data_IF_845232912886
#
_entry.id   IF_845232912886
#
_cell.length_a   1.000
_cell.length_b   1.000
_cell.length_c   1.000
_cell.angle_alpha   90.00
_cell.angle_beta   90.00
_cell.angle_gamma   90.00
#
_symmetry.space_group_name_H-M   'P 1'
#
loop_
_entity.id
_entity.type
_entity.pdbx_description
1 polymer ?
#
# COMPACT_ATOMS: atom_id res chain seq x y z
N UNK A 1 -17.29 52.82 -6.83
CA UNK A 1 -17.55 51.43 -6.31
C UNK A 1 -18.02 50.43 -7.12
N UNK A 2 -18.79 49.71 -7.65
CA UNK A 2 -19.53 48.95 -8.39
C UNK A 2 -18.44 48.48 -9.26
N UNK A 3 -17.93 49.10 -10.25
CA UNK A 3 -16.26 48.47 -10.92
C UNK A 3 -15.33 47.53 -10.23
N UNK A 4 -14.71 48.23 -8.76
CA UNK A 4 -14.37 47.04 -8.30
C UNK A 4 -14.79 45.84 -8.25
N UNK A 5 -15.71 45.92 -7.35
CA UNK A 5 -16.41 44.52 -6.91
C UNK A 5 -16.52 43.20 -8.15
N UNK A 6 -16.81 43.61 -9.26
CA UNK A 6 -16.59 43.10 -10.57
C UNK A 6 -15.44 42.77 -11.14
N UNK A 7 -14.10 43.45 -10.73
CA UNK A 7 -12.95 43.03 -11.12
C UNK A 7 -12.46 41.90 -10.11
N UNK A 8 -12.68 42.40 -9.00
CA UNK A 8 -12.62 41.35 -7.52
C UNK A 8 -13.08 39.72 -8.06
N UNK A 9 -14.33 40.04 -8.14
CA UNK A 9 -14.85 38.49 -8.43
C UNK A 9 -14.57 37.70 -9.85
N UNK A 10 -14.10 38.89 -10.92
CA UNK A 10 -13.26 38.26 -12.13
C UNK A 10 -12.16 37.56 -11.94
N UNK A 11 -11.65 38.08 -11.39
CA UNK A 11 -9.79 37.40 -10.83
C UNK A 11 -10.22 36.16 -10.22
N UNK A 12 -11.06 36.22 -9.02
CA UNK A 12 -10.89 35.00 -8.29
C UNK A 12 -11.62 33.71 -8.90
N UNK A 13 -12.57 33.98 -10.17
CA UNK A 13 -13.56 32.81 -10.95
C UNK A 13 -12.22 32.80 -12.01
N UNK A 14 -11.39 33.61 -12.63
CA UNK A 14 -10.28 33.04 -13.23
C UNK A 14 -9.06 32.38 -12.58
N UNK A 15 -8.77 32.70 -11.45
CA UNK A 15 -7.55 32.15 -10.68
C UNK A 15 -8.49 30.48 -10.23
N UNK A 16 -10.01 30.42 -9.81
CA UNK A 16 -10.16 29.03 -10.03
C UNK A 16 -10.11 28.35 -11.12
N UNK A 17 -10.23 28.54 -11.98
CA UNK A 17 -10.42 28.10 -13.57
C UNK A 17 -8.58 27.67 -13.63
N UNK A 18 -7.54 28.43 -13.52
CA UNK A 18 -6.16 28.24 -13.51
C UNK A 18 -5.70 26.95 -12.51
N UNK A 19 -6.64 26.82 -11.56
CA UNK A 19 -5.79 25.96 -10.11
C UNK A 19 -6.69 24.76 -10.47
N UNK A 20 -8.08 24.65 -10.97
CA UNK A 20 -8.72 23.78 -11.42
C UNK A 20 -7.92 22.86 -12.72
N UNK A 21 -7.28 23.65 -13.69
CA UNK A 21 -6.60 23.24 -14.93
C UNK A 21 -5.06 22.46 -14.70
N UNK A 22 -5.26 21.23 -14.82
CA UNK A 22 -4.34 20.23 -14.99
C UNK A 22 -4.31 19.01 -13.28
N UNK A 23 -5.49 18.95 -13.39
CA UNK A 23 -5.43 17.37 -12.54
C UNK A 23 -5.16 16.14 -13.94
N UNK A 24 -3.81 15.97 -14.04
CA UNK A 24 -2.98 14.80 -15.22
C UNK A 24 -4.13 14.07 -14.50
N UNK A 25 -4.69 13.62 -15.98
CA UNK A 25 -5.34 12.12 -15.16
C UNK A 25 -4.70 11.18 -16.06
N UNK A 26 -4.47 10.23 -15.45
CA UNK A 26 -3.77 9.02 -16.15
C UNK A 26 -4.27 7.72 -15.99
N UNK A 27 -3.89 7.16 -17.27
CA UNK A 27 -4.78 5.88 -18.01
C UNK A 27 -4.16 5.23 -17.41
N UNK A 28 -4.80 4.13 -16.91
CA UNK A 28 -4.57 2.64 -16.76
C UNK A 28 -3.86 2.00 -18.20
N UNK A 29 -2.64 1.49 -18.06
CA UNK A 29 -2.47 0.89 -19.26
C UNK A 29 -2.58 -0.77 -19.54
N UNK A 30 -3.40 -1.23 -18.74
CA UNK A 30 -4.57 -2.56 -19.51
C UNK A 30 -5.53 -2.14 -19.71
N UNK A 31 -6.71 -1.28 -19.12
CA UNK A 31 -7.81 -1.15 -19.22
C UNK A 31 -8.59 0.33 -19.54
N UNK A 32 -7.70 1.03 -19.98
CA UNK A 32 -7.61 2.26 -20.57
C UNK A 32 -8.41 3.32 -19.93
N UNK A 33 -9.00 3.00 -18.72
CA UNK A 33 -9.77 3.64 -17.66
C UNK A 33 -8.65 4.74 -16.79
N UNK A 34 -9.39 5.63 -16.79
CA UNK A 34 -8.30 6.69 -16.08
C UNK A 34 -8.04 6.41 -14.51
N UNK A 35 -7.21 6.81 -13.57
CA UNK A 35 -7.21 6.45 -12.17
C UNK A 35 -7.52 7.87 -11.59
N UNK A 36 -8.30 7.89 -10.66
CA UNK A 36 -8.87 9.15 -9.79
C UNK A 36 -7.46 8.64 -8.53
N UNK A 37 -6.89 10.07 -8.53
CA UNK A 37 -6.35 10.10 -7.33
C UNK A 37 -4.82 11.18 -7.15
N UNK A 38 -4.07 11.40 -6.50
CA UNK A 38 -2.79 12.32 -6.43
C UNK A 38 -2.49 11.50 -6.93
N UNK A 39 -1.31 12.37 -7.86
CA UNK A 39 -0.25 12.23 -8.55
C UNK A 39 0.67 11.20 -7.96
N UNK A 40 1.10 10.27 -8.58
CA UNK A 40 2.07 9.48 -7.91
C UNK A 40 3.64 10.11 -8.09
N UNK A 41 4.37 10.25 -7.45
CA UNK A 41 5.75 10.36 -7.49
C UNK A 41 6.60 9.33 -8.49
N UNK A 42 7.54 9.53 -9.22
CA UNK A 42 8.42 8.41 -10.34
C UNK A 42 8.55 7.33 -9.68
N UNK A 43 8.30 6.15 -9.95
CA UNK A 43 8.62 5.40 -9.20
C UNK A 43 8.17 4.24 -8.31
N UNK A 44 6.77 5.45 -7.90
CA UNK A 44 5.12 4.66 -7.25
C UNK A 44 4.81 3.78 -8.40
N UNK A 45 4.39 2.80 -7.76
CA UNK A 45 2.91 1.84 -8.12
C UNK A 45 1.64 2.12 -8.24
N UNK A 46 1.15 2.20 -8.91
CA UNK A 46 -0.11 2.04 -8.68
C UNK A 46 -0.99 1.33 -9.15
N UNK A 47 -2.18 0.53 -8.53
CA UNK A 47 -3.20 -0.27 -8.28
C UNK A 47 -4.39 0.32 -9.27
N UNK A 48 -5.02 -0.13 -10.36
CA UNK A 48 -5.87 0.14 -10.89
C UNK A 48 -7.50 -0.37 -10.19
N UNK A 49 -7.90 0.58 -9.88
CA UNK A 49 -9.53 0.06 -8.74
C UNK A 49 -10.22 -0.88 -9.76
N UNK A 50 -10.35 -0.40 -11.41
CA UNK A 50 -11.19 -1.22 -11.92
C UNK A 50 -10.58 -2.64 -12.50
N UNK A 51 -9.63 -2.71 -12.89
CA UNK A 51 -9.31 -4.15 -13.56
C UNK A 51 -8.24 -4.06 -12.57
N UNK A 52 -7.61 -3.75 -11.31
CA UNK A 52 -6.89 -4.70 -10.43
C UNK A 52 -5.37 -4.34 -10.90
N UNK A 53 -4.82 -4.08 -11.76
CA UNK A 53 -3.61 -4.38 -12.38
C UNK A 53 -2.99 -3.12 -12.06
N UNK A 54 -1.33 -3.88 -11.75
CA UNK A 54 -0.24 -2.33 -11.42
C UNK A 54 0.11 -1.88 -12.65
N UNK A 55 0.24 -0.22 -12.67
CA UNK A 55 1.09 0.17 -13.09
C UNK A 55 2.49 0.91 -12.31
N UNK A 56 3.59 0.98 -12.81
CA UNK A 56 4.30 1.54 -12.42
C UNK A 56 4.35 3.50 -13.21
N UNK A 57 4.68 4.87 -12.27
CA UNK A 57 4.94 5.77 -12.93
C UNK A 57 6.23 5.96 -12.95
N UNK A 58 6.45 6.28 -14.57
CA UNK A 58 7.71 6.95 -14.94
C UNK A 58 8.18 8.67 -15.23
N UNK A 59 7.20 9.25 -14.37
CA UNK A 59 7.16 10.72 -14.48
C UNK A 59 6.40 11.26 -15.24
N UNK A 60 5.90 10.36 -16.68
CA UNK A 60 4.88 11.39 -17.64
C UNK A 60 3.65 10.59 -17.17
N UNK A 61 3.99 9.38 -17.42
CA UNK A 61 2.46 7.70 -17.64
C UNK A 61 2.82 6.78 -16.80
N UNK A 62 1.48 5.87 -16.67
CA UNK A 62 1.42 4.99 -15.92
C UNK A 62 2.22 3.73 -17.21
N UNK A 63 2.69 3.24 -16.66
CA UNK A 63 3.34 1.89 -18.05
C UNK A 63 3.17 0.89 -16.84
N UNK A 64 2.81 -0.38 -17.54
CA UNK A 64 2.52 -2.15 -17.66
C UNK A 64 4.24 -2.50 -17.15
N UNK A 65 4.19 -2.55 -15.51
CA UNK A 65 5.42 -3.80 -15.08
C UNK A 65 5.73 -4.57 -16.63
N UNK A 66 6.98 -4.71 -16.61
CA UNK A 66 7.70 -6.08 -17.56
C UNK A 66 7.32 -7.24 -17.02
N UNK A 67 6.80 -8.42 -17.26
CA UNK A 67 6.64 -9.47 -16.75
C UNK A 67 7.77 -9.99 -15.80
N UNK A 68 8.90 -9.70 -15.84
CA UNK A 68 9.91 -10.20 -15.27
C UNK A 68 10.11 -9.05 -13.99
N UNK A 69 9.33 -7.75 -14.23
CA UNK A 69 10.19 -6.82 -13.35
C UNK A 69 10.23 -7.32 -11.90
N UNK A 70 11.47 -6.73 -11.10
CA UNK A 70 11.88 -6.58 -10.11
C UNK A 70 12.26 -5.51 -9.65
N UNK A 71 11.37 -5.15 -8.91
CA UNK A 71 11.88 -3.54 -7.95
C UNK A 71 13.15 -3.97 -6.96
N UNK A 72 13.22 -2.35 -6.55
CA UNK A 72 14.44 -2.74 -5.69
C UNK A 72 13.80 -2.50 -4.13
N UNK A 73 12.73 -2.41 -4.06
CA UNK A 73 12.28 -2.70 -2.68
C UNK A 73 10.27 -3.60 -2.50
N UNK A 74 10.01 -3.35 -1.97
CA UNK A 74 8.71 -4.51 -1.92
C UNK A 74 7.80 -3.42 -2.26
N UNK A 75 7.10 -3.44 -3.09
CA UNK A 75 5.95 -2.45 -3.74
C UNK A 75 5.09 -3.20 -4.19
N UNK A 76 4.67 -4.41 -5.00
CA UNK A 76 3.71 -4.99 -5.19
C UNK A 76 2.75 -5.67 -4.22
N UNK A 77 1.96 -5.20 -3.87
CA UNK A 77 1.32 -5.44 -2.56
C UNK A 77 -0.32 -6.42 -2.79
N UNK A 78 -0.50 -7.69 -1.98
CA UNK A 78 -1.65 -8.16 -1.70
C UNK A 78 -1.91 -7.93 -0.66
N UNK A 79 -3.39 -8.22 -0.80
CA UNK A 79 -4.48 -8.57 0.97
C UNK A 79 -3.37 -10.20 1.14
N UNK A 80 -3.57 -10.15 2.48
CA UNK A 80 -2.82 -11.36 2.91
C UNK A 80 -3.93 -12.21 3.35
N UNK A 81 -4.43 -13.23 2.86
CA UNK A 81 -5.47 -14.29 3.50
C UNK A 81 -4.78 -14.65 4.61
N UNK A 82 -6.55 -15.21 5.53
CA UNK A 82 -6.28 -15.61 6.58
C UNK A 82 -6.24 -16.58 6.35
N UNK A 83 -6.92 -17.15 5.80
CA UNK A 83 -6.54 -19.35 5.75
C UNK A 83 -6.44 -19.85 4.57
N UNK A 84 -5.59 -20.55 4.89
CA UNK A 84 -5.00 -20.91 3.55
C UNK A 84 -3.97 -20.74 2.81
N UNK A 85 -3.35 -19.75 3.31
CA UNK A 85 -2.22 -19.21 2.73
C UNK A 85 -1.36 -20.07 1.95
N UNK A 86 -0.99 -19.96 0.77
CA UNK A 86 -0.27 -20.91 -0.21
C UNK A 86 1.00 -19.70 -0.35
N UNK A 87 1.81 -20.47 -0.90
CA UNK A 87 3.43 -19.44 -1.51
C UNK A 87 3.26 -20.06 -2.53
N UNK A 88 4.16 -19.33 -3.28
CA UNK A 88 4.57 -19.45 -4.52
C UNK A 88 6.10 -20.46 -4.25
N UNK A 89 6.35 -21.31 -5.60
CA UNK A 89 7.71 -22.20 -5.14
C UNK A 89 8.87 -21.20 -5.32
N UNK A 90 8.85 -20.35 -5.84
CA UNK A 90 10.08 -19.54 -5.88
C UNK A 90 10.05 -18.17 -4.93
N UNK A 91 11.17 -18.02 -4.99
CA UNK A 91 11.58 -16.73 -4.29
C UNK A 91 11.07 -14.85 -4.38
N UNK A 92 10.37 -15.12 -3.35
CA UNK A 92 9.83 -13.49 -3.46
C UNK A 92 10.66 -12.23 -4.16
N UNK A 93 11.42 -12.38 -4.33
CA UNK A 93 12.73 -11.10 -4.68
C UNK A 93 13.08 -10.99 -6.25
N UNK A 94 13.65 -12.59 -6.58
CA UNK A 94 14.06 -12.75 -8.16
C UNK A 94 13.11 -13.45 -8.59
N UNK A 95 12.54 -14.65 -7.69
CA UNK A 95 11.53 -15.44 -8.90
C UNK A 95 12.38 -17.19 -9.15
N UNK A 96 13.94 -16.64 -9.00
CA UNK A 96 14.19 -18.39 -9.02
C UNK A 96 13.91 -19.40 -7.53
N UNK A 97 14.05 -20.52 -7.91
CA UNK A 97 13.08 -21.97 -7.08
C UNK A 97 13.83 -20.92 -5.46
N UNK A 98 13.13 -21.28 -4.51
CA UNK A 98 13.60 -21.03 -3.44
C UNK A 98 13.70 -22.62 -2.97
N UNK A 99 14.60 -21.91 -1.86
CA UNK A 99 15.76 -22.81 -1.15
C UNK A 99 15.44 -23.05 0.59
N UNK A 100 14.99 -21.81 0.96
CA UNK A 100 14.66 -21.24 2.30
C UNK A 100 13.26 -20.55 2.81
N UNK A 101 12.64 -20.53 3.56
CA UNK A 101 12.07 -19.69 4.46
C UNK A 101 13.12 -18.40 5.07
N UNK A 102 12.08 -17.07 4.83
CA UNK A 102 12.75 -16.55 5.79
C UNK A 102 12.00 -15.52 6.60
N UNK A 103 11.90 -15.17 7.89
CA UNK A 103 11.00 -14.60 8.51
C UNK A 103 10.71 -13.30 8.22
N UNK A 104 9.55 -13.02 8.46
CA UNK A 104 9.08 -11.88 7.86
C UNK A 104 8.28 -11.24 9.12
N UNK A 105 8.41 -9.67 10.29
CA UNK A 105 7.96 -9.28 11.37
C UNK A 105 7.29 -7.98 11.21
N UNK A 106 5.65 -7.90 11.47
CA UNK A 106 5.10 -6.53 11.67
C UNK A 106 4.85 -6.45 12.99
N UNK A 107 5.68 -5.75 13.47
CA UNK A 107 4.85 -4.67 15.01
C UNK A 107 3.93 -3.93 14.69
N UNK A 108 2.90 -3.79 15.17
CA UNK A 108 2.15 -2.76 15.39
C UNK A 108 1.13 -2.75 16.78
N UNK A 109 0.72 -1.46 16.86
CA UNK A 109 0.14 -0.72 18.19
C UNK A 109 -1.43 -0.86 18.14
N UNK A 110 -2.27 -1.41 18.54
CA UNK A 110 -4.21 -1.32 18.59
C UNK A 110 -3.79 0.03 20.14
N UNK A 111 -4.62 0.45 19.59
CA UNK A 111 -5.31 1.27 21.10
C UNK A 111 -6.30 0.14 21.92
N UNK A 112 -5.80 -0.59 22.84
CA UNK A 112 -6.35 -1.25 23.53
C UNK A 112 -8.24 -1.11 23.60
N UNK A 113 -9.15 -2.01 23.25
CA UNK A 113 -10.11 -1.51 23.28
C UNK A 113 -10.74 -1.39 25.27
N UNK A 114 -11.22 -0.29 25.54
CA UNK A 114 -11.49 -0.09 26.71
C UNK A 114 -12.61 -0.65 26.97
N UNK A 115 -12.36 -1.75 27.14
CA UNK A 115 -13.60 -2.61 27.65
C UNK A 115 -14.53 -1.96 28.81
N UNK A 116 -15.84 -1.97 28.72
CA UNK A 116 -17.08 -1.22 29.52
C UNK A 116 -16.69 -1.13 31.05
N UNK A 117 -15.90 -2.10 31.49
CA UNK A 117 -15.87 -2.02 33.04
C UNK A 117 -14.26 -1.50 33.51
N UNK A 118 -13.55 -1.50 32.22
CA UNK A 118 -12.10 -0.83 32.64
C UNK A 118 -12.28 0.95 32.59
N UNK A 119 -13.06 1.53 31.88
CA UNK A 119 -13.38 2.72 31.39
C UNK A 119 -13.95 3.90 33.24
N UNK A 120 -14.43 2.36 33.80
CA UNK A 120 -14.79 2.97 35.04
C UNK A 120 -13.53 3.36 36.45
N UNK A 121 -12.43 2.73 36.19
CA UNK A 121 -11.48 2.70 37.17
C UNK A 121 -10.45 3.68 36.57
N UNK A 122 -10.19 4.16 35.26
CA UNK A 122 -9.33 4.62 35.13
C UNK A 122 -10.02 6.79 34.88
N UNK A 123 -11.10 6.55 34.91
CA UNK A 123 -11.50 8.10 34.98
C UNK A 123 -11.04 9.02 36.28
N UNK A 124 -9.80 8.18 36.92
CA UNK A 124 -9.74 9.21 38.29
C UNK A 124 -7.92 9.21 38.30
N UNK A 125 -7.61 8.61 36.98
CA UNK A 125 -5.95 9.01 36.63
C UNK A 125 -5.79 9.42 35.56
N UNK A 126 -5.73 10.91 34.87
CA UNK A 126 -5.09 11.71 34.11
C UNK A 126 -4.54 10.69 33.19
N UNK A 127 -5.31 10.70 31.45
CA UNK A 127 -4.86 10.48 30.44
C UNK A 127 -3.62 9.91 30.60
N UNK A 128 -3.75 8.32 30.46
CA UNK A 128 -3.10 7.07 30.72
C UNK A 128 -3.86 6.35 29.60
N UNK A 129 -2.79 6.23 28.09
CA UNK A 129 -3.10 5.79 26.89
C UNK A 129 -2.91 4.05 27.08
N UNK A 130 -3.09 3.25 27.57
CA UNK A 130 -3.05 2.14 27.52
C UNK A 130 -3.26 1.43 25.55
N UNK A 131 -1.87 0.64 25.25
CA UNK A 131 -1.67 0.20 23.91
C UNK A 131 -1.38 -0.89 24.09
N UNK A 132 -1.54 -1.96 22.65
CA UNK A 132 -1.72 -3.47 23.00
C UNK A 132 -0.49 -3.43 21.95
N UNK A 133 0.73 -4.22 22.90
CA UNK A 133 1.59 -4.44 21.26
C UNK A 133 1.51 -5.72 20.55
N UNK A 134 0.87 -5.77 19.51
CA UNK A 134 0.88 -6.89 18.89
C UNK A 134 1.74 -7.11 17.41
N UNK A 135 2.73 -8.93 17.22
CA UNK A 135 3.47 -8.89 17.06
C UNK A 135 3.08 -9.80 15.29
N UNK A 136 2.87 -9.74 14.26
CA UNK A 136 2.74 -10.65 13.11
C UNK A 136 4.07 -11.25 12.78
N UNK A 137 3.78 -12.49 12.17
CA UNK A 137 5.29 -13.21 11.90
C UNK A 137 4.80 -14.09 11.06
N UNK A 138 5.41 -14.13 9.42
CA UNK A 138 5.56 -15.26 8.27
C UNK A 138 6.56 -15.71 8.02
N UNK A 139 6.79 -16.87 7.14
CA UNK A 139 8.49 -17.61 6.90
C UNK A 139 7.95 -17.50 5.44
N UNK A 140 8.46 -16.65 4.77
CA UNK A 140 8.22 -16.64 3.15
C UNK A 140 9.29 -16.81 2.65
N UNK A 141 9.14 -17.70 1.40
CA UNK A 141 10.20 -18.62 -0.07
C UNK A 141 11.10 -17.57 -0.09
N UNK A 142 12.27 -17.85 -0.07
CA UNK A 142 13.23 -17.35 -0.71
C UNK A 142 14.57 -18.24 -1.17
N UNK A 143 14.95 -17.26 -2.33
CA UNK A 143 16.36 -18.33 -2.15
C UNK A 143 17.56 -18.02 -1.69
N UNK A 144 18.87 -18.80 -2.18
CA UNK A 144 20.09 -18.75 -1.22
C UNK A 144 20.41 -17.43 -1.01
N UNK A 145 20.50 -16.76 -2.21
CA UNK A 145 21.21 -14.93 -2.14
C UNK A 145 20.13 -13.99 -1.41
N UNK A 146 18.90 -14.31 -1.42
CA UNK A 146 17.67 -13.33 -0.99
C UNK A 146 17.65 -12.99 1.11
N UNK A 147 18.09 -12.22 1.59
CA UNK A 147 17.11 -12.33 2.62
C UNK A 147 16.27 -10.91 2.42
N UNK A 148 15.61 -10.44 1.34
CA UNK A 148 14.92 -9.66 1.47
C UNK A 148 13.77 -9.83 0.28
N UNK A 149 13.04 -9.33 -0.04
CA UNK A 149 11.68 -9.41 -1.19
C UNK A 149 10.31 -9.43 -0.21
N UNK A 150 9.95 -9.48 0.34
CA UNK A 150 8.73 -9.52 0.99
C UNK A 150 8.62 -8.62 2.09
N UNK A 151 7.16 -8.08 3.00
CA UNK A 151 7.02 -7.08 3.97
C UNK A 151 5.85 -6.98 4.34
N UNK A 152 5.40 -7.01 5.47
CA UNK A 152 3.91 -7.14 5.95
C UNK A 152 3.77 -5.45 5.80
N UNK A 153 2.26 -5.38 5.60
CA UNK A 153 2.06 -4.14 5.51
C UNK A 153 0.45 -3.79 6.14
N UNK A 154 0.61 -2.80 7.24
CA UNK A 154 -0.67 -2.27 7.88
C UNK A 154 -1.79 -2.33 6.84
N UNK A 155 -3.12 -2.56 8.11
CA UNK A 155 -4.45 -2.61 7.37
C UNK A 155 -4.38 -1.09 7.12
N UNK A 156 -5.54 -0.75 5.99
CA UNK A 156 -5.74 0.95 5.67
C UNK A 156 -6.92 1.37 6.52
N UNK A 157 -7.69 0.13 6.63
CA UNK A 157 -8.79 0.74 7.53
C UNK A 157 -8.74 0.28 8.79
N UNK A 158 -9.26 1.26 9.79
CA UNK A 158 -9.16 0.73 11.63
C UNK A 158 -10.40 -0.07 12.00
N UNK A 159 -11.44 -0.34 11.22
CA UNK A 159 -12.41 -1.25 11.46
C UNK A 159 -12.32 -2.47 11.34
N UNK A 160 -11.49 -3.15 10.06
CA UNK A 160 -11.33 -4.29 9.72
C UNK A 160 -9.52 -4.70 9.42
N UNK A 161 -9.27 -4.87 10.03
CA UNK A 161 -7.11 -4.92 10.01
C UNK A 161 -7.31 -6.26 8.77
N UNK A 162 -7.19 -5.63 7.33
CA UNK A 162 -6.98 -6.51 6.85
C UNK A 162 -5.44 -6.23 6.24
N UNK A 163 -4.59 -6.70 7.23
CA UNK A 163 -3.13 -6.94 6.73
C UNK A 163 -2.88 -7.48 5.56
N UNK A 164 -1.78 -7.10 4.68
CA UNK A 164 -1.48 -7.38 3.65
C UNK A 164 0.55 -7.76 3.30
N UNK A 165 0.70 -8.14 2.30
CA UNK A 165 2.10 -8.27 2.13
C UNK A 165 2.53 -7.43 0.59
N UNK A 166 3.75 -6.66 0.37
CA UNK A 166 4.27 -6.59 -0.37
C UNK A 166 5.73 -7.68 -0.99
N UNK A 167 5.85 -7.66 -2.27
CA UNK A 167 6.69 -8.13 -3.08
C UNK A 167 7.52 -7.67 -3.79
N UNK A 168 8.89 -7.49 -4.03
CA UNK A 168 10.08 -7.26 -5.07
C UNK A 168 9.50 -7.77 -6.65
N UNK A 169 9.34 -9.03 -6.18
CA UNK A 169 9.22 -9.52 -7.99
C UNK A 169 8.40 -9.81 -8.34
N UNK A 170 7.61 -8.31 -9.50
CA UNK A 170 6.12 -8.68 -9.88
C UNK A 170 5.46 -10.40 -10.40
N UNK A 171 6.02 -11.17 -11.05
CA UNK A 171 5.80 -12.50 -11.09
C UNK A 171 4.96 -12.88 -10.00
N UNK A 172 5.76 -13.36 -9.02
CA UNK A 172 6.00 -13.61 -7.78
C UNK A 172 4.51 -12.94 -7.19
N UNK A 173 4.54 -12.06 -7.56
CA UNK A 173 3.06 -11.02 -6.90
C UNK A 173 2.15 -11.89 -7.72
N UNK A 174 2.29 -11.77 -9.04
CA UNK A 174 0.78 -12.20 -9.53
C UNK A 174 0.15 -13.83 -9.49
N UNK A 175 1.85 -14.77 -9.23
CA UNK A 175 1.54 -16.10 -8.97
C UNK A 175 0.82 -16.30 -7.41
N UNK A 176 1.21 -15.37 -6.31
CA UNK A 176 0.56 -15.29 -5.24
C UNK A 176 -0.97 -14.95 -5.14
N UNK A 177 -1.36 -14.36 -5.79
CA UNK A 177 -2.46 -13.75 -6.11
C UNK A 177 -3.38 -14.18 -6.64
N UNK A 178 -2.64 -15.07 -7.74
CA UNK A 178 -3.93 -16.42 -8.82
C UNK A 178 -3.87 -17.38 -7.18
N UNK A 179 -2.69 -18.01 -6.07
CA UNK A 179 -2.90 -19.04 -5.67
C UNK A 179 -3.63 -18.33 -4.53
N UNK A 180 -3.87 -17.31 -4.17
CA UNK A 180 -4.42 -17.16 -2.66
C UNK A 180 -5.63 -16.25 -3.20
N UNK A 181 -6.09 -16.16 -4.22
CA UNK A 181 -7.28 -15.30 -4.90
C UNK A 181 -7.28 -13.77 -4.35
N UNK A 182 -6.16 -13.65 -3.57
CA UNK A 182 -6.10 -12.26 -3.07
C UNK A 182 -5.89 -11.23 -3.80
N UNK A 183 -6.82 -9.89 -3.21
CA UNK A 183 -6.86 -8.91 -3.78
C UNK A 183 -5.53 -7.80 -3.88
N UNK A 184 -5.33 -7.71 -5.04
CA UNK A 184 -4.64 -6.33 -5.01
C UNK A 184 -4.61 -4.99 -4.72
N UNK A 185 -3.74 -4.70 -3.77
CA UNK A 185 -3.88 -3.38 -3.55
C UNK A 185 -3.26 -2.39 -3.37
N UNK A 186 -2.85 -1.14 -3.42
CA UNK A 186 -1.84 -0.08 -3.31
C UNK A 186 -1.22 -0.28 -1.80
N UNK A 187 0.28 -0.19 -2.30
CA UNK A 187 0.96 -0.04 -1.22
C UNK A 187 1.31 0.89 -0.18
N UNK A 188 0.57 1.54 0.95
CA UNK A 188 0.54 2.67 1.99
C UNK A 188 1.56 2.05 2.75
N UNK A 189 2.94 2.39 1.83
CA UNK A 189 3.89 2.87 2.70
C UNK A 189 3.82 4.28 3.80
N UNK A 190 3.85 3.77 5.01
CA UNK A 190 3.72 5.10 6.35
C UNK A 190 5.36 5.67 6.06
N UNK A 191 4.93 7.01 5.55
CA UNK A 191 6.20 7.43 5.75
C UNK A 191 6.64 7.99 6.87
N UNK A 192 6.53 7.24 8.06
CA UNK A 192 7.17 7.58 9.36
C UNK A 192 7.72 6.28 9.96
N UNK A 193 8.85 6.00 10.48
CA UNK A 193 9.37 5.09 10.89
C UNK A 193 9.51 3.52 11.07
N UNK A 194 10.66 3.01 9.87
CA UNK A 194 10.20 1.88 10.09
C UNK A 194 12.20 1.12 10.80
N UNK A 195 12.27 1.02 12.08
CA UNK A 195 13.49 -0.24 12.11
C UNK A 195 12.68 -0.88 11.83
N UNK A 196 13.33 -2.12 10.90
CA UNK A 196 13.00 -3.41 10.35
C UNK A 196 14.55 -3.77 11.58
N UNK A 197 13.89 -4.52 12.80
CA UNK A 197 14.37 -5.44 13.54
C UNK A 197 14.76 -6.70 13.10
#
# INVERSE_FOLDING_TARGET
MLWLVFFALGVVVAWQLVVAGSAKKLECPACDLYIVGALPKTGDSVVCSNCREFALYDGKKLVKPAPEHVATSPVYCAELPIEGLRWPASCCACSEPATRPVRIQLRYEQDASLGSDMATRFATLGMFKLVDQHTISLDVPHCAQHGDGAALVMPYEKEQPNFGIAFRSYPYFKEFVQLNRSTPRKATMFGGQREVV
#
